data_IF_602900500402
#
_entry.id   IF_602900500402
#
_cell.length_a   1.000
_cell.length_b   1.000
_cell.length_c   1.000
_cell.angle_alpha   90.00
_cell.angle_beta   90.00
_cell.angle_gamma   90.00
#
_symmetry.space_group_name_H-M   'P 1'
#
loop_
_entity.id
_entity.type
_entity.pdbx_description
1 polymer ?
#
# COMPACT_ATOMS: atom_id res chain seq x y z
N UNK A 1 8.32 -15.30 -26.57
CA UNK A 1 7.68 -14.21 -25.91
C UNK A 1 6.75 -14.50 -24.92
N UNK A 2 7.38 -14.00 -23.61
CA UNK A 2 7.63 -14.39 -22.52
C UNK A 2 6.20 -12.98 -22.36
N UNK A 3 4.80 -13.47 -21.99
CA UNK A 3 3.77 -12.05 -21.90
C UNK A 3 3.96 -12.14 -20.68
N UNK A 4 4.30 -10.43 -20.47
CA UNK A 4 4.60 -9.66 -18.94
C UNK A 4 3.44 -10.49 -17.64
N UNK A 5 4.13 -11.02 -16.93
CA UNK A 5 2.94 -11.07 -16.23
C UNK A 5 2.53 -10.71 -15.19
N UNK A 6 1.22 -10.16 -15.50
CA UNK A 6 0.42 -9.55 -14.85
C UNK A 6 -0.07 -9.84 -13.09
N UNK A 7 0.88 -10.82 -12.71
CA UNK A 7 0.78 -10.99 -10.74
C UNK A 7 2.13 -11.49 -10.28
N UNK A 8 1.94 -11.38 -9.19
CA UNK A 8 3.00 -11.60 -8.56
C UNK A 8 4.12 -12.66 -8.57
N UNK A 9 4.64 -12.32 -9.63
CA UNK A 9 5.21 -14.23 -10.67
C UNK A 9 6.60 -14.15 -10.06
N UNK A 10 7.31 -15.45 -9.89
CA UNK A 10 8.51 -16.03 -9.46
C UNK A 10 9.32 -15.37 -10.15
N UNK A 11 9.24 -14.79 -11.49
CA UNK A 11 10.16 -14.45 -12.52
C UNK A 11 10.70 -13.51 -11.76
N UNK A 12 10.63 -12.39 -11.48
CA UNK A 12 11.48 -11.37 -10.72
C UNK A 12 12.48 -12.29 -9.91
N UNK A 13 11.89 -12.60 -8.50
CA UNK A 13 12.75 -13.18 -7.89
C UNK A 13 13.94 -14.01 -8.42
N UNK A 14 13.94 -14.94 -9.64
CA UNK A 14 14.82 -15.35 -10.93
C UNK A 14 15.80 -14.79 -11.15
N UNK A 15 15.33 -13.63 -12.48
CA UNK A 15 16.17 -12.61 -12.75
C UNK A 15 17.19 -11.98 -12.06
N UNK A 16 16.78 -11.57 -10.87
CA UNK A 16 17.57 -10.28 -9.59
C UNK A 16 17.98 -10.93 -8.61
N UNK A 17 17.90 -12.24 -8.22
CA UNK A 17 18.06 -13.00 -6.95
C UNK A 17 17.46 -12.37 -5.57
N UNK A 18 16.53 -10.76 -5.85
CA UNK A 18 16.13 -10.01 -4.96
C UNK A 18 15.28 -11.08 -4.25
N UNK A 19 15.03 -10.91 -2.77
CA UNK A 19 14.20 -11.34 -1.86
C UNK A 19 12.95 -10.45 -1.57
N UNK A 20 11.80 -10.07 -2.24
CA UNK A 20 10.81 -8.75 -1.78
C UNK A 20 9.67 -9.55 -0.91
N UNK A 21 9.34 -8.82 0.63
CA UNK A 21 8.51 -9.12 1.52
C UNK A 21 6.99 -9.57 0.86
N UNK A 22 6.65 -11.01 0.76
CA UNK A 22 5.17 -11.46 0.43
C UNK A 22 4.18 -9.63 0.41
N UNK A 23 4.13 -9.41 1.67
CA UNK A 23 3.32 -7.97 1.69
C UNK A 23 3.31 -6.81 0.87
N UNK A 24 4.85 -6.62 0.69
CA UNK A 24 5.42 -5.87 -0.36
C UNK A 24 4.52 -6.23 -2.03
N UNK A 25 4.89 -7.12 -2.53
CA UNK A 25 4.48 -7.76 -3.66
C UNK A 25 2.82 -7.83 -3.65
N UNK A 26 2.07 -8.15 -2.69
CA UNK A 26 0.62 -8.38 -2.71
C UNK A 26 -0.04 -6.79 -2.44
N UNK A 27 0.70 -6.06 -2.04
CA UNK A 27 0.36 -4.24 -1.87
C UNK A 27 0.78 -4.16 -3.04
N UNK A 28 1.76 -4.17 -3.97
CA UNK A 28 1.67 -3.91 -5.22
C UNK A 28 0.73 -3.94 -6.41
N UNK A 29 0.45 -5.06 -6.22
CA UNK A 29 -0.54 -6.23 -6.94
C UNK A 29 -1.68 -5.79 -6.71
N UNK A 30 -2.46 -5.43 -5.24
CA UNK A 30 -3.60 -4.69 -5.29
C UNK A 30 -4.00 -3.04 -5.59
N UNK A 31 -2.81 -2.77 -6.18
CA UNK A 31 -2.91 -1.55 -6.54
C UNK A 31 -3.57 -1.71 -8.26
N UNK A 32 -3.81 -2.47 -8.73
CA UNK A 32 -4.14 -3.25 -9.93
C UNK A 32 -5.13 -4.10 -9.70
N UNK A 33 -5.14 -5.44 -10.99
CA UNK A 33 -5.56 -6.11 -10.78
C UNK A 33 -5.14 -6.89 -10.27
N UNK A 34 -5.68 -7.78 -8.91
CA UNK A 34 -4.70 -8.76 -8.64
C UNK A 34 -4.81 -9.92 -8.79
N UNK A 35 -3.92 -10.28 -9.29
CA UNK A 35 -3.27 -12.01 -9.27
C UNK A 35 -2.39 -12.20 -9.22
N UNK A 36 -2.35 -13.60 -8.29
CA UNK A 36 -1.10 -14.29 -7.86
C UNK A 36 -0.80 -15.70 -8.81
N UNK A 37 0.04 -15.69 -9.02
CA UNK A 37 0.95 -16.36 -9.58
C UNK A 37 1.75 -17.34 -8.99
N UNK A 38 1.27 -17.41 -7.50
CA UNK A 38 1.86 -18.79 -6.73
C UNK A 38 1.85 -19.99 -6.55
N UNK A 39 2.77 -20.82 -6.49
CA UNK A 39 2.28 -22.47 -6.39
C UNK A 39 1.80 -22.63 -5.05
N UNK A 40 0.71 -23.03 -4.45
CA UNK A 40 0.20 -23.11 -2.96
C UNK A 40 0.89 -24.13 -1.65
N UNK A 41 1.40 -24.83 -2.70
CA UNK A 41 2.08 -25.93 -2.16
C UNK A 41 3.79 -25.80 -2.05
N UNK A 42 3.93 -24.29 -2.15
CA UNK A 42 5.17 -23.98 -1.68
C UNK A 42 5.11 -23.15 -0.62
N UNK A 43 3.96 -22.65 -0.16
CA UNK A 43 3.43 -21.70 0.94
C UNK A 43 3.56 -22.35 2.08
N UNK A 44 4.28 -21.32 3.02
CA UNK A 44 3.80 -21.60 4.73
C UNK A 44 2.19 -21.47 5.05
N UNK A 45 2.10 -21.33 6.22
CA UNK A 45 0.46 -21.80 6.64
C UNK A 45 0.48 -19.85 6.59
N UNK A 46 1.09 -19.42 7.20
CA UNK A 46 1.39 -17.65 7.40
C UNK A 46 0.97 -17.66 5.96
N UNK A 47 1.84 -17.20 4.78
CA UNK A 47 2.04 -17.06 3.94
C UNK A 47 0.39 -16.82 3.14
N UNK A 48 -0.45 -18.63 3.53
CA UNK A 48 -1.33 -19.02 2.67
C UNK A 48 -2.44 -17.60 3.48
N UNK A 49 -2.37 -18.08 5.11
CA UNK A 49 -3.18 -16.78 5.76
C UNK A 49 -3.33 -15.38 5.14
N UNK A 50 -1.75 -14.90 5.35
CA UNK A 50 -2.09 -13.62 4.36
C UNK A 50 -2.64 -13.69 3.11
N UNK A 51 -2.24 -14.50 2.17
CA UNK A 51 -2.99 -14.46 0.78
C UNK A 51 -3.96 -14.03 0.83
N UNK A 52 -4.86 -15.51 2.05
CA UNK A 52 -6.25 -15.15 1.75
C UNK A 52 -7.32 -14.21 2.55
N UNK A 53 -6.25 -13.21 3.39
CA UNK A 53 -6.83 -11.92 3.82
C UNK A 53 -7.10 -11.06 3.22
N UNK A 54 -5.61 -10.91 2.28
CA UNK A 54 -4.96 -9.32 1.33
C UNK A 54 -6.53 -10.10 0.02
N UNK A 55 -6.74 -11.00 -0.36
CA UNK A 55 -7.39 -11.63 -1.01
C UNK A 55 -9.10 -10.90 -0.83
N UNK A 56 -9.71 -10.85 0.40
CA UNK A 56 -11.22 -10.76 1.17
C UNK A 56 -10.19 -9.45 0.99
N UNK A 57 -9.74 -8.24 1.22
CA UNK A 57 -9.36 -6.92 1.46
C UNK A 57 -9.37 -6.47 0.14
N UNK A 58 -9.40 -6.97 -0.86
CA UNK A 58 -8.69 -6.47 -2.31
C UNK A 58 -10.61 -6.59 -3.20
N UNK A 59 -11.05 -7.60 -2.69
CA UNK A 59 -12.85 -7.57 -3.09
C UNK A 59 -13.40 -6.46 -2.65
N UNK A 60 -13.31 -6.11 -0.88
CA UNK A 60 -14.05 -4.58 -0.90
C UNK A 60 -13.12 -3.63 -1.07
N UNK A 61 -11.69 -3.01 -1.75
CA UNK A 61 -11.23 -2.19 -2.31
C UNK A 61 -11.27 -1.95 -3.71
N UNK A 62 -11.41 -3.60 -4.24
CA UNK A 62 -11.67 -3.36 -6.10
C UNK A 62 -12.72 -2.71 -6.86
N UNK A 63 -13.51 -1.77 -6.16
CA UNK A 63 -14.37 -1.38 -7.10
C UNK A 63 -13.78 0.06 -6.76
N UNK A 64 -13.47 0.68 -5.87
CA UNK A 64 -12.39 1.70 -6.33
C UNK A 64 -11.05 1.48 -6.82
N UNK A 65 -10.42 0.81 -6.53
CA UNK A 65 -9.14 0.88 -7.58
C UNK A 65 -9.38 0.97 -8.79
N UNK A 66 -10.88 0.06 -8.90
CA UNK A 66 -10.99 -0.08 -10.59
C UNK A 66 -11.88 0.93 -11.47
N UNK A 67 -12.76 1.85 -10.83
CA UNK A 67 -13.37 2.65 -11.32
C UNK A 67 -13.00 4.04 -10.46
N UNK A 68 -12.78 4.46 -9.42
CA UNK A 68 -12.07 5.68 -9.00
C UNK A 68 -10.90 6.43 -9.69
N UNK A 69 -11.07 7.63 -9.63
CA UNK A 69 -9.70 8.34 -10.04
C UNK A 69 -8.39 8.37 -9.46
N UNK A 70 -7.64 7.90 -10.52
CA UNK A 70 -6.43 8.10 -9.66
C UNK A 70 -5.26 9.08 -9.99
N UNK A 71 -4.79 9.22 -8.18
CA UNK A 71 -3.95 10.58 -7.84
C UNK A 71 -2.58 9.82 -7.31
N UNK A 72 -1.65 10.52 -8.47
CA UNK A 72 -0.13 10.13 -8.32
C UNK A 72 0.23 11.33 -7.30
N UNK A 73 0.93 10.99 -6.34
CA UNK A 73 0.96 11.86 -5.24
C UNK A 73 2.94 11.79 -4.78
N UNK A 74 3.41 10.62 -4.93
CA UNK A 74 4.74 11.00 -5.05
C UNK A 74 5.47 9.55 -5.98
N UNK A 75 6.70 10.46 -6.82
CA UNK A 75 7.07 10.01 -7.97
C UNK A 75 8.41 8.74 -7.11
N UNK A 76 8.67 7.67 -7.97
CA UNK A 76 9.72 6.87 -7.28
C UNK A 76 11.24 7.59 -8.56
N UNK A 77 10.79 8.38 -8.77
CA UNK A 77 12.02 8.72 -9.57
C UNK A 77 12.80 10.51 -9.02
N UNK A 78 11.67 10.65 -7.82
CA UNK A 78 12.14 11.50 -7.09
C UNK A 78 13.43 11.53 -5.99
N UNK A 79 14.02 10.41 -5.92
CA UNK A 79 15.21 9.92 -5.19
C UNK A 79 15.16 9.88 -3.89
N UNK A 80 14.26 10.45 -3.49
CA UNK A 80 13.30 9.71 -2.19
C UNK A 80 13.14 8.27 -1.89
N UNK A 81 13.19 6.84 -2.88
CA UNK A 81 13.11 5.76 -2.61
C UNK A 81 11.55 5.75 -2.07
N UNK A 82 10.86 6.19 -2.40
CA UNK A 82 9.44 5.84 -2.11
C UNK A 82 8.25 6.34 -3.11
N UNK A 83 7.50 5.99 -3.46
CA UNK A 83 6.14 5.90 -4.29
C UNK A 83 4.77 5.84 -3.86
N UNK A 84 4.00 6.97 -4.01
CA UNK A 84 2.63 7.37 -3.40
C UNK A 84 1.67 6.87 -4.27
N UNK A 85 0.22 6.97 -4.42
CA UNK A 85 -0.47 6.63 -5.09
C UNK A 85 -2.14 6.77 -4.20
N UNK A 86 -3.01 7.15 -4.77
CA UNK A 86 -4.45 6.82 -4.52
C UNK A 86 -5.84 6.60 -5.29
N UNK A 87 -6.38 5.86 -4.90
CA UNK A 87 -7.51 5.90 -6.01
C UNK A 87 -8.70 6.80 -5.31
N UNK A 88 -9.65 7.60 -5.54
CA UNK A 88 -10.76 7.72 -4.90
C UNK A 88 -12.13 7.75 -5.83
N UNK A 89 -13.37 7.54 -5.24
CA UNK A 89 -14.27 7.52 -5.79
C UNK A 89 -15.12 8.58 -6.27
N UNK A 90 -15.71 8.53 -7.33
CA UNK A 90 -16.54 10.02 -7.62
C UNK A 90 -16.94 10.88 -6.72
N UNK A 91 -17.30 9.62 -6.16
CA UNK A 91 -18.80 10.87 -4.81
C UNK A 91 -17.59 11.17 -3.77
N UNK A 92 -16.28 11.07 -4.04
CA UNK A 92 -15.67 11.42 -2.82
C UNK A 92 -15.86 10.88 -1.23
N UNK A 93 -16.56 10.14 -0.94
CA UNK A 93 -16.82 8.72 -0.14
C UNK A 93 -15.75 8.16 0.53
N UNK A 94 -15.11 7.02 -0.44
CA UNK A 94 -14.40 5.99 -0.52
C UNK A 94 -12.58 6.44 -1.24
N UNK A 95 -11.63 5.73 -0.42
CA UNK A 95 -10.95 5.85 -1.11
C UNK A 95 -9.59 5.16 -0.66
N UNK A 96 -8.26 4.79 -1.37
CA UNK A 96 -7.77 3.41 -1.50
C UNK A 96 -6.03 4.09 -1.40
N UNK A 97 -5.73 4.51 -0.61
CA UNK A 97 -4.18 4.65 -0.72
C UNK A 97 -3.18 4.35 -0.33
N UNK A 98 -1.96 4.26 -1.36
CA UNK A 98 -0.53 3.21 -1.64
C UNK A 98 0.34 3.83 -1.41
N UNK A 99 1.20 3.46 -0.20
CA UNK A 99 2.43 3.52 -0.39
C UNK A 99 3.59 2.54 -0.40
N UNK A 100 4.85 3.18 -1.31
CA UNK A 100 6.00 2.41 -1.47
C UNK A 100 7.12 2.62 -0.76
N UNK A 101 8.04 1.64 -0.30
CA UNK A 101 9.41 2.35 -0.16
C UNK A 101 10.05 1.17 -0.84
N UNK A 102 10.90 1.27 -2.12
CA UNK A 102 11.83 1.15 -2.95
C UNK A 102 13.43 0.75 -2.41
N UNK A 103 13.62 2.05 -1.85
CA UNK A 103 15.10 2.28 -1.10
C UNK A 103 15.37 2.68 -0.16
N UNK A 104 16.65 1.90 0.79
CA UNK A 104 16.70 2.62 2.23
C UNK A 104 17.62 3.31 2.15
N UNK A 105 17.84 4.89 2.73
CA UNK A 105 18.77 5.57 3.10
C UNK A 105 19.21 5.95 4.30
N UNK A 106 20.34 5.75 5.02
CA UNK A 106 20.65 6.38 6.50
C UNK A 106 20.45 7.97 6.49
N UNK A 107 19.32 7.78 7.55
CA UNK A 107 19.17 9.21 8.18
C UNK A 107 18.03 10.15 7.42
N UNK A 108 17.57 9.30 6.31
CA UNK A 108 16.09 9.91 5.55
C UNK A 108 14.90 10.18 6.67
N UNK A 109 15.10 11.92 6.80
CA UNK A 109 13.62 12.19 7.08
C UNK A 109 12.65 11.92 5.75
N UNK A 110 11.46 11.26 5.66
CA UNK A 110 10.51 11.11 4.56
C UNK A 110 9.33 12.57 5.01
N UNK A 111 9.24 12.61 4.16
CA UNK A 111 7.98 14.09 4.21
C UNK A 111 6.95 14.10 4.40
N UNK A 112 6.04 14.28 5.25
CA UNK A 112 4.54 13.78 5.20
C UNK A 112 3.80 13.57 4.15
N UNK A 113 2.93 12.56 3.34
CA UNK A 113 2.10 12.27 1.64
C UNK A 113 0.91 13.03 2.04
N UNK A 114 0.98 14.32 1.18
CA UNK A 114 -0.57 14.90 0.93
C UNK A 114 -1.30 13.95 0.41
N UNK A 115 -2.32 13.39 0.76
CA UNK A 115 -3.76 13.61 -0.50
C UNK A 115 -4.14 14.54 -1.26
N UNK A 116 -4.83 13.97 -2.69
CA UNK A 116 -5.50 14.46 -3.16
C UNK A 116 -6.80 13.65 -3.19
N UNK A 117 -7.75 14.71 -4.32
CA UNK A 117 -9.00 14.36 -4.84
C UNK A 117 -10.20 14.08 -3.67
N UNK A 118 -9.75 14.08 -2.42
CA UNK A 118 -11.00 14.12 -1.32
C UNK A 118 -11.52 15.33 -1.35
N UNK A 119 -13.11 15.18 -0.68
CA UNK A 119 -13.65 16.40 -0.24
C UNK A 119 -13.35 17.25 1.03
N UNK A 120 -12.62 18.54 0.81
CA UNK A 120 -12.61 19.27 1.85
C UNK A 120 -13.50 19.12 3.54
N UNK A 121 -14.60 19.04 2.67
CA UNK A 121 -16.14 19.12 4.05
C UNK A 121 -15.98 18.02 4.67
N UNK A 122 -15.59 16.71 3.91
CA UNK A 122 -15.88 15.53 4.65
C UNK A 122 -14.75 14.90 5.28
N UNK A 123 -15.56 14.04 6.47
CA UNK A 123 -14.44 13.50 7.69
C UNK A 123 -14.60 12.46 6.95
N UNK A 124 -12.75 11.52 7.26
CA UNK A 124 -12.76 10.52 6.24
C UNK A 124 -12.25 9.71 7.76
N UNK A 125 -12.07 8.39 8.20
CA UNK A 125 -11.67 7.78 8.98
C UNK A 125 -10.73 6.63 8.12
N UNK A 126 -9.59 6.07 8.60
CA UNK A 126 -7.90 5.82 8.09
C UNK A 126 -8.32 4.69 8.52
N UNK A 127 -8.22 3.01 8.23
CA UNK A 127 -7.57 2.12 8.39
C UNK A 127 -6.70 1.41 7.72
N UNK A 128 -5.43 0.65 7.80
CA UNK A 128 -4.61 0.06 7.52
C UNK A 128 -5.04 -1.05 7.13
N UNK A 129 -4.68 -1.34 5.80
CA UNK A 129 -5.69 -2.87 5.00
C UNK A 129 -4.05 -3.73 5.09
N UNK A 130 -4.46 -5.06 4.98
CA UNK A 130 -3.27 -5.89 4.54
C UNK A 130 -1.95 -5.62 5.74
N UNK A 131 -2.53 -5.50 6.92
CA UNK A 131 -1.25 -5.54 8.16
C UNK A 131 -1.02 -7.20 8.51
N UNK A 132 0.30 -6.86 8.82
CA UNK A 132 1.20 -7.91 9.38
C UNK A 132 2.09 -7.94 10.43
N UNK A 133 1.62 -6.80 11.26
CA UNK A 133 2.01 -7.01 12.53
C UNK A 133 0.80 -6.74 13.72
N UNK A 134 1.19 -6.30 14.78
CA UNK A 134 0.62 -6.27 16.06
C UNK A 134 0.29 -4.66 16.78
N UNK A 135 1.34 -3.75 15.81
CA UNK A 135 1.37 -2.37 16.04
C UNK A 135 0.95 -1.65 15.34
N UNK A 136 -0.30 -1.26 15.54
CA UNK A 136 -1.27 -0.04 14.52
C UNK A 136 -0.58 0.82 14.10
N UNK A 137 -0.55 1.55 12.89
CA UNK A 137 -0.24 2.97 13.02
C UNK A 137 -1.19 3.88 13.73
N UNK A 138 0.05 5.08 13.89
CA UNK A 138 -1.05 6.10 15.44
C UNK A 138 -1.84 6.60 14.93
N UNK A 139 -2.48 6.36 13.18
CA UNK A 139 -3.40 7.18 13.07
C UNK A 139 -4.62 5.71 12.62
N UNK A 140 -4.29 4.93 12.92
CA UNK A 140 -5.11 3.40 12.64
C UNK A 140 -6.52 4.05 13.50
N UNK A 141 -7.91 4.01 12.81
CA UNK A 141 -9.10 4.35 13.10
C UNK A 141 -9.52 5.98 13.64
N UNK A 142 -8.15 6.19 13.35
CA UNK A 142 -8.93 8.17 14.03
C UNK A 142 -9.77 8.92 12.55
N UNK A 143 -10.16 10.04 12.85
CA UNK A 143 -10.61 10.67 11.60
C UNK A 143 -10.09 11.94 11.27
N UNK A 144 -9.87 12.34 10.21
CA UNK A 144 -9.58 13.12 9.76
C UNK A 144 -10.20 13.51 8.40
N UNK A 145 -10.41 15.09 8.76
CA UNK A 145 -10.73 15.93 7.34
C UNK A 145 -9.94 16.22 6.20
N UNK A 146 -11.12 16.00 5.03
CA UNK A 146 -10.09 15.99 4.01
C UNK A 146 -9.44 17.14 3.86
N UNK A 147 -9.72 17.95 4.00
CA UNK A 147 -8.39 19.61 4.28
C UNK A 147 -7.62 19.12 4.77
N UNK A 148 -7.44 18.54 6.21
CA UNK A 148 -6.60 18.63 6.77
C UNK A 148 -5.23 17.29 6.01
N UNK A 149 -6.15 16.19 5.46
CA UNK A 149 -5.65 15.17 4.90
C UNK A 149 -4.74 15.84 3.26
N UNK A 150 -5.48 16.88 2.90
CA UNK A 150 -4.86 17.00 1.74
C UNK A 150 -3.81 18.70 2.06
N UNK A 151 -4.22 19.21 2.81
CA UNK A 151 -2.98 20.35 2.93
C UNK A 151 -1.79 19.89 4.01
N UNK A 152 -1.81 18.83 5.15
CA UNK A 152 -1.11 18.49 5.89
C UNK A 152 -0.64 16.91 5.87
N UNK A 153 -1.19 16.14 5.17
CA UNK A 153 -1.50 14.53 5.11
C UNK A 153 -0.52 13.95 5.99
N UNK A 154 -0.33 12.77 6.11
CA UNK A 154 0.51 11.83 6.90
C UNK A 154 1.58 11.64 7.25
N UNK A 155 2.34 11.49 8.20
CA UNK A 155 3.52 10.76 8.05
C UNK A 155 3.26 9.23 8.07
N UNK A 156 3.88 8.41 6.94
CA UNK A 156 3.69 7.42 6.94
C UNK A 156 5.01 6.50 7.45
N UNK A 157 4.86 5.53 8.84
CA UNK A 157 6.30 4.90 9.09
C UNK A 157 6.11 4.09 7.90
N UNK A 158 8.17 3.59 8.05
CA UNK A 158 8.32 2.51 7.03
C UNK A 158 9.13 1.74 7.86
N UNK A 159 9.15 2.11 9.58
CA UNK A 159 9.62 0.81 9.87
C UNK A 159 8.47 -0.05 10.39
N UNK A 160 8.88 -0.99 9.97
CA UNK A 160 8.13 -2.53 10.90
C UNK A 160 9.36 -2.61 11.86
N UNK A 161 9.06 -3.02 13.24
CA UNK A 161 10.25 -3.75 13.71
C UNK A 161 10.63 -4.73 13.66
N UNK A 162 11.55 -4.61 12.72
CA UNK A 162 12.31 -5.29 11.66
C UNK A 162 13.48 -5.82 12.57
N UNK A 163 14.09 -7.08 12.64
CA UNK A 163 15.24 -7.41 13.21
C UNK A 163 16.14 -6.27 12.49
N UNK A 164 17.00 -5.47 13.44
CA UNK A 164 18.17 -4.55 12.68
C UNK A 164 19.23 -5.06 11.67
N UNK A 165 19.26 -6.13 11.42
CA UNK A 165 20.01 -7.47 10.28
C UNK A 165 19.45 -7.92 9.25
N UNK A 166 18.16 -7.49 8.93
CA UNK A 166 17.69 -7.53 7.76
C UNK A 166 16.78 -6.07 7.44
N UNK A 167 18.24 -5.19 6.19
CA UNK A 167 17.15 -4.06 5.64
C UNK A 167 16.57 -4.37 4.85
N UNK A 168 15.69 -3.66 5.44
CA UNK A 168 14.47 -3.99 4.35
C UNK A 168 13.93 -2.52 4.10
N UNK A 169 14.60 -3.27 1.93
CA UNK A 169 14.73 -1.86 1.06
C UNK A 169 12.88 -1.80 0.42
N UNK A 170 12.01 -2.83 1.06
CA UNK A 170 11.12 -2.61 0.45
C UNK A 170 9.82 -3.06 1.54
N UNK A 171 9.43 -1.74 1.93
CA UNK A 171 8.11 -1.47 2.80
C UNK A 171 6.73 -1.22 2.05
N UNK A 172 5.61 -1.60 2.55
CA UNK A 172 4.40 -0.80 2.09
C UNK A 172 3.52 -0.83 2.69
N UNK A 173 2.22 0.26 2.48
CA UNK A 173 1.61 0.37 3.66
C UNK A 173 0.32 0.74 2.40
N UNK A 174 -1.01 0.01 2.79
CA UNK A 174 -2.43 0.57 2.11
C UNK A 174 -3.62 0.88 3.00
N UNK A 175 -3.67 1.83 2.53
CA UNK A 175 -4.48 2.55 3.91
C UNK A 175 -6.06 3.19 3.00
N UNK A 176 -7.38 2.58 3.33
CA UNK A 176 -8.39 2.20 3.45
C UNK A 176 -9.30 3.76 4.10
N UNK A 177 -9.41 4.96 3.16
CA UNK A 177 -9.98 5.72 4.13
C UNK A 177 -12.20 6.03 3.60
N UNK A 178 -12.66 5.69 4.14
CA UNK A 178 -14.06 6.19 4.54
C UNK A 178 -14.61 6.74 5.05
N UNK A 179 -15.98 8.14 4.15
CA UNK A 179 -16.21 8.96 4.53
C UNK A 179 -17.09 8.80 5.81
N UNK A 180 -16.99 9.63 6.88
CA UNK A 180 -17.72 9.28 8.49
C UNK A 180 -19.10 10.29 8.60
N UNK A 181 -20.48 9.34 8.45
CA UNK A 181 -21.62 9.88 8.14
C UNK A 181 -22.07 10.83 9.33
#
# INVERSE_FOLDING_TARGET
>A
DVAPSRGLGDVYKRQTFRTIPLKYRIDVAMSGRLGMEIQPKNMTEEEKTLCKNAIAEYKTIRPVVQLGDIYRLMSPYDKLGVASMMYVTPEKDKSVFYWWKTEHFVNQHLPRVKMAGLSPDKLYKVHELNRIDNDPLSFEGKTFSGTYLMANGLEIPYNHKVDYHKQNDYSSRVLWLEEVK
#
